data_IF_477943339185
#
_entry.id   IF_477943339185
#
_cell.length_a   1.000
_cell.length_b   1.000
_cell.length_c   1.000
_cell.angle_alpha   90.00
_cell.angle_beta   90.00
_cell.angle_gamma   90.00
#
_symmetry.space_group_name_H-M   'P 1'
#
loop_
_entity.id
_entity.type
_entity.pdbx_description
1 polymer ?
#
# COMPACT_ATOMS: atom_id res chain seq x y z
N UNK A 1 23.62 -9.01 16.57
CA UNK A 1 22.41 -9.55 15.92
C UNK A 1 22.01 -9.95 16.99
N UNK A 2 21.04 -10.79 17.28
CA UNK A 2 20.02 -11.15 18.54
C UNK A 2 18.89 -11.83 18.06
N UNK A 3 18.92 -12.90 18.27
CA UNK A 3 17.28 -13.82 18.24
C UNK A 3 16.79 -14.03 19.89
N UNK A 4 15.64 -13.56 20.06
CA UNK A 4 14.76 -13.36 20.94
C UNK A 4 13.38 -13.77 20.45
N UNK A 5 12.79 -14.40 22.01
CA UNK A 5 11.37 -15.05 21.93
C UNK A 5 10.30 -13.63 21.83
N UNK A 6 9.11 -13.76 21.44
CA UNK A 6 8.41 -12.23 21.95
C UNK A 6 7.88 -12.18 23.31
N UNK A 7 8.26 -12.47 24.14
CA UNK A 7 8.56 -12.12 25.18
C UNK A 7 9.91 -11.33 25.76
N UNK A 8 10.76 -10.98 24.76
CA UNK A 8 11.89 -10.23 24.85
C UNK A 8 13.03 -11.23 24.92
N UNK A 9 12.72 -12.61 25.47
CA UNK A 9 13.88 -13.59 26.47
C UNK A 9 15.11 -14.05 25.24
N UNK A 10 16.09 -13.93 25.72
CA UNK A 10 17.43 -14.66 24.55
C UNK A 10 16.99 -16.13 24.00
N UNK A 11 17.01 -16.59 23.10
CA UNK A 11 17.20 -17.82 22.28
C UNK A 11 18.81 -17.98 22.36
N UNK A 12 18.79 -18.91 23.22
CA UNK A 12 20.59 -19.99 23.27
C UNK A 12 20.82 -20.39 22.25
N UNK A 13 21.70 -20.30 21.63
CA UNK A 13 22.49 -20.08 20.26
C UNK A 13 23.61 -19.66 19.94
N UNK A 14 24.39 -20.15 19.18
CA UNK A 14 25.51 -19.61 18.05
C UNK A 14 25.78 -19.11 17.58
N UNK A 15 24.47 -18.65 16.83
CA UNK A 15 24.60 -17.99 15.60
C UNK A 15 23.64 -17.65 15.57
N UNK A 16 22.43 -16.14 15.52
CA UNK A 16 21.28 -15.73 15.90
C UNK A 16 20.77 -16.14 14.43
N UNK A 17 21.76 -15.87 13.24
CA UNK A 17 20.95 -15.74 12.13
C UNK A 17 21.06 -17.19 11.25
N UNK A 18 21.93 -18.25 11.84
CA UNK A 18 21.65 -19.67 11.41
C UNK A 18 20.41 -20.22 12.32
N UNK A 19 20.43 -19.68 13.27
CA UNK A 19 18.87 -20.18 14.43
C UNK A 19 17.89 -19.77 13.61
N UNK A 20 18.13 -18.47 12.84
CA UNK A 20 16.66 -17.75 12.97
C UNK A 20 16.38 -19.04 11.32
N UNK A 21 17.60 -18.83 10.37
CA UNK A 21 17.52 -19.86 9.49
C UNK A 21 17.13 -20.85 9.04
N UNK A 22 17.40 -21.86 10.35
CA UNK A 22 16.92 -23.14 11.07
C UNK A 22 15.31 -23.02 11.29
N UNK A 23 14.91 -22.28 12.06
CA UNK A 23 13.75 -22.21 12.49
C UNK A 23 12.43 -21.65 11.24
N UNK A 24 13.02 -21.05 10.36
CA UNK A 24 12.17 -20.87 9.08
C UNK A 24 11.81 -22.22 8.42
N UNK A 25 13.38 -23.00 8.25
CA UNK A 25 13.27 -24.13 7.63
C UNK A 25 11.85 -25.33 8.10
N UNK A 26 12.26 -25.01 9.91
CA UNK A 26 11.35 -26.14 10.40
C UNK A 26 10.24 -25.43 10.40
N UNK A 27 9.78 -24.29 9.19
CA UNK A 27 8.38 -23.74 9.01
C UNK A 27 7.85 -22.92 10.39
N UNK A 28 9.18 -22.11 11.19
CA UNK A 28 8.32 -20.99 12.22
C UNK A 28 8.08 -20.01 11.13
N UNK A 29 7.55 -18.47 12.24
CA UNK A 29 7.65 -17.84 11.62
C UNK A 29 8.40 -16.41 12.31
N UNK A 30 9.26 -16.25 11.34
CA UNK A 30 10.49 -15.57 11.95
C UNK A 30 10.45 -14.08 11.93
N UNK A 31 10.45 -12.93 12.77
CA UNK A 31 10.01 -11.37 12.51
C UNK A 31 11.57 -11.45 12.78
N UNK A 32 11.95 -10.60 11.36
CA UNK A 32 13.47 -10.20 11.05
C UNK A 32 13.23 -8.28 10.89
N UNK A 33 14.02 -7.40 11.82
CA UNK A 33 14.50 -6.76 11.95
C UNK A 33 15.35 -6.18 10.46
N UNK A 34 14.09 -4.99 9.23
CA UNK A 34 14.59 -4.51 8.13
C UNK A 34 15.39 -3.31 8.16
N UNK A 35 15.38 -2.38 7.19
CA UNK A 35 15.84 -0.92 6.93
C UNK A 35 14.91 -0.25 7.67
N UNK A 36 13.08 -0.31 7.13
CA UNK A 36 12.17 0.57 7.71
C UNK A 36 11.35 0.03 7.98
N UNK A 37 10.94 -1.30 8.64
CA UNK A 37 10.25 -2.10 10.07
C UNK A 37 11.13 -3.55 10.09
N UNK A 38 10.20 -3.87 10.60
CA UNK A 38 10.29 -5.57 10.78
C UNK A 38 9.68 -6.34 9.54
N UNK A 39 9.99 -7.30 9.17
CA UNK A 39 8.98 -8.52 8.34
C UNK A 39 8.91 -9.27 8.62
N UNK A 40 7.98 -10.31 8.48
CA UNK A 40 7.42 -11.86 9.19
C UNK A 40 8.02 -12.62 8.03
N UNK A 41 9.02 -13.48 7.80
CA UNK A 41 9.74 -14.11 6.96
C UNK A 41 9.28 -15.95 7.61
N UNK A 42 8.84 -16.47 6.77
CA UNK A 42 8.43 -17.96 6.51
C UNK A 42 9.16 -18.45 4.96
N UNK A 43 9.50 -20.11 4.68
CA UNK A 43 9.87 -20.40 3.82
C UNK A 43 8.52 -20.52 2.96
N UNK A 44 8.70 -19.84 1.96
CA UNK A 44 7.78 -20.16 0.67
C UNK A 44 7.35 -21.24 0.33
N UNK A 45 8.03 -22.20 0.06
CA UNK A 45 8.04 -23.52 -0.30
C UNK A 45 7.03 -24.46 1.17
N UNK A 46 6.89 -23.94 2.05
CA UNK A 46 6.36 -24.41 2.89
C UNK A 46 4.95 -23.90 3.42
N UNK A 47 3.61 -24.90 2.85
CA UNK A 47 2.66 -24.19 2.65
C UNK A 47 2.02 -24.13 3.39
N UNK A 48 1.71 -25.30 4.61
CA UNK A 48 1.60 -25.15 5.85
C UNK A 48 2.39 -23.95 6.58
N UNK A 49 2.98 -23.99 6.45
CA UNK A 49 3.64 -22.16 7.40
C UNK A 49 3.36 -21.19 6.74
N UNK A 50 3.08 -21.04 5.34
CA UNK A 50 2.22 -19.95 5.02
C UNK A 50 1.00 -19.93 5.25
N UNK A 51 0.01 -20.45 5.13
CA UNK A 51 -1.25 -20.68 5.44
C UNK A 51 -1.25 -20.28 7.28
N UNK A 52 -0.72 -20.87 8.07
CA UNK A 52 -0.46 -20.40 9.54
C UNK A 52 -0.07 -19.09 9.63
N UNK A 53 1.13 -18.87 8.93
CA UNK A 53 1.10 -17.27 8.58
C UNK A 53 0.06 -16.19 8.64
N UNK A 54 -0.89 -16.76 7.48
CA UNK A 54 -2.13 -15.84 6.76
C UNK A 54 -3.30 -15.84 7.96
N UNK A 55 -3.36 -17.22 8.69
CA UNK A 55 -4.41 -17.09 9.66
C UNK A 55 -3.62 -16.23 11.04
N UNK A 56 -2.73 -16.10 11.17
CA UNK A 56 -2.28 -15.08 12.34
C UNK A 56 -2.08 -13.96 12.43
N UNK A 57 -1.89 -13.52 10.86
CA UNK A 57 -2.11 -12.43 10.33
C UNK A 57 -3.28 -11.72 10.34
N UNK A 58 -3.82 -12.41 9.82
CA UNK A 58 -5.59 -12.11 9.32
C UNK A 58 -6.11 -11.61 7.95
N UNK A 59 -4.93 -12.36 7.16
CA UNK A 59 -4.34 -11.57 5.86
C UNK A 59 -5.17 -13.21 4.67
N UNK A 60 -6.65 -12.61 4.86
CA UNK A 60 -7.46 -13.83 4.17
C UNK A 60 -6.73 -14.03 2.48
N UNK A 61 -6.96 -12.95 1.91
CA UNK A 61 -6.79 -12.78 -0.06
C UNK A 61 -5.41 -12.38 -0.59
N UNK A 62 -4.99 -11.00 0.75
CA UNK A 62 -4.04 -10.32 -0.14
C UNK A 62 -2.95 -10.85 -0.50
N UNK A 63 -2.50 -10.74 -1.77
CA UNK A 63 -1.24 -11.41 -1.69
C UNK A 63 -0.19 -11.46 -1.24
N UNK A 64 1.12 -12.12 -0.93
CA UNK A 64 2.18 -12.11 -0.11
C UNK A 64 3.41 -11.85 -1.23
N UNK A 65 4.35 -11.06 -0.89
CA UNK A 65 5.38 -11.32 -1.68
C UNK A 65 6.51 -11.95 -1.16
N UNK A 66 7.61 -12.27 -2.08
CA UNK A 66 8.46 -12.97 -1.97
C UNK A 66 9.70 -12.82 -2.09
N UNK A 67 10.53 -12.51 -1.50
CA UNK A 67 11.79 -12.50 -1.45
C UNK A 67 12.92 -13.34 -2.15
N UNK A 68 13.57 -13.37 -2.65
CA UNK A 68 14.99 -14.58 -2.95
C UNK A 68 16.25 -13.28 -3.13
N UNK A 69 17.25 -14.49 -3.17
CA UNK A 69 18.91 -14.34 -3.03
C UNK A 69 19.20 -12.87 -4.14
N UNK A 70 18.64 -12.93 -5.33
CA UNK A 70 19.03 -12.68 -5.92
C UNK A 70 18.05 -12.34 -7.59
N UNK A 71 18.44 -11.46 -8.78
CA UNK A 71 17.45 -11.73 -9.66
C UNK A 71 17.58 -13.04 -10.34
N UNK A 72 18.48 -13.51 -10.53
CA UNK A 72 18.64 -15.01 -11.20
C UNK A 72 17.84 -16.18 -10.39
N UNK A 73 18.20 -15.88 -9.21
CA UNK A 73 16.69 -16.68 -8.17
C UNK A 73 15.45 -16.65 -8.38
N UNK A 74 15.38 -14.98 -9.01
CA UNK A 74 13.92 -14.51 -9.22
C UNK A 74 13.22 -15.11 -10.41
N UNK A 75 14.22 -15.13 -11.36
CA UNK A 75 13.77 -15.92 -12.71
C UNK A 75 13.00 -17.28 -12.22
N UNK A 76 13.44 -17.80 -11.71
CA UNK A 76 12.77 -19.32 -11.32
C UNK A 76 11.60 -19.16 -11.15
N UNK A 77 10.79 -18.16 -10.82
CA UNK A 77 9.32 -18.06 -10.11
C UNK A 77 8.50 -17.21 -10.88
N UNK A 78 9.10 -16.09 -11.71
CA UNK A 78 8.66 -15.37 -12.59
C UNK A 78 9.25 -14.65 -13.51
N UNK A 79 8.09 -14.86 -14.67
CA UNK A 79 8.44 -14.68 -15.78
C UNK A 79 8.81 -13.25 -16.41
N UNK A 80 10.29 -12.60 -16.42
CA UNK A 80 10.47 -11.25 -16.58
C UNK A 80 10.77 -10.62 -17.54
N UNK A 81 10.90 -9.35 -18.48
CA UNK A 81 11.71 -8.55 -18.82
C UNK A 81 12.76 -8.37 -18.66
N UNK A 82 13.42 -7.45 -19.50
CA UNK A 82 14.54 -6.79 -19.00
C UNK A 82 14.41 -5.46 -18.19
N UNK A 83 13.19 -4.75 -18.22
CA UNK A 83 13.09 -3.94 -17.63
C UNK A 83 12.65 -3.94 -15.75
N UNK A 84 11.84 -5.39 -15.67
CA UNK A 84 11.58 -5.60 -14.55
C UNK A 84 13.05 -6.55 -14.25
N UNK A 85 13.76 -6.72 -14.43
CA UNK A 85 14.61 -7.64 -14.35
C UNK A 85 15.89 -5.97 -13.31
N UNK A 86 16.01 -4.69 -14.31
CA UNK A 86 16.25 -3.99 -13.78
C UNK A 86 16.10 -3.35 -12.62
N UNK A 87 14.52 -3.09 -12.73
CA UNK A 87 14.03 -2.68 -11.18
C UNK A 87 14.60 -3.48 -10.25
N UNK A 88 14.67 -5.22 -10.37
CA UNK A 88 14.82 -6.30 -9.24
C UNK A 88 16.53 -5.82 -8.99
N UNK A 89 17.68 -5.73 -9.74
CA UNK A 89 18.70 -4.67 -9.23
C UNK A 89 18.93 -3.83 -8.99
N UNK A 90 17.81 -2.81 -9.09
CA UNK A 90 18.06 -1.38 -9.12
C UNK A 90 18.64 -1.01 -7.64
N UNK A 91 19.01 0.09 -7.37
CA UNK A 91 19.13 0.31 -5.51
C UNK A 91 17.81 0.54 -5.10
N UNK A 92 16.94 0.29 -5.57
CA UNK A 92 15.73 0.52 -4.80
C UNK A 92 15.14 -1.01 -4.90
N UNK A 93 15.38 -1.62 -5.71
CA UNK A 93 14.87 -3.24 -5.09
C UNK A 93 13.94 -3.28 -4.75
N UNK A 94 12.83 -2.76 -5.44
CA UNK A 94 10.91 -2.99 -5.42
C UNK A 94 10.50 -5.03 -5.28
N UNK A 95 9.53 -4.47 -4.70
CA UNK A 95 8.71 -5.94 -5.04
C UNK A 95 7.94 -5.67 -6.79
N UNK A 96 8.60 -6.56 -7.81
CA UNK A 96 7.86 -6.56 -8.67
C UNK A 96 7.37 -7.41 -9.22
N UNK A 97 5.86 -6.85 -9.80
CA UNK A 97 5.06 -8.09 -10.12
C UNK A 97 5.06 -8.58 -11.54
N UNK A 98 5.20 -9.93 -11.02
CA UNK A 98 5.40 -10.70 -12.82
C UNK A 98 4.38 -11.32 -13.07
N UNK A 99 4.43 -12.08 -14.06
CA UNK A 99 3.85 -13.47 -14.49
C UNK A 99 4.44 -14.88 -13.52
N UNK A 100 3.48 -15.24 -12.82
CA UNK A 100 4.05 -16.80 -12.44
C UNK A 100 4.40 -17.50 -13.58
N UNK A 101 6.07 -18.62 -13.41
CA UNK A 101 6.12 -19.79 -13.95
C UNK A 101 5.29 -20.30 -13.51
N UNK A 102 5.18 -22.21 -14.53
CA UNK A 102 4.56 -22.84 -14.12
C UNK A 102 5.30 -23.45 -12.87
N UNK A 103 6.37 -23.61 -12.70
CA UNK A 103 7.26 -23.94 -11.23
C UNK A 103 6.66 -23.13 -10.24
N UNK A 104 6.60 -21.84 -10.53
CA UNK A 104 6.10 -20.73 -9.18
C UNK A 104 4.51 -21.12 -8.86
N UNK A 105 3.55 -21.90 -9.69
CA UNK A 105 2.08 -22.66 -9.16
C UNK A 105 2.41 -23.47 -8.45
N UNK A 106 3.19 -24.18 -8.83
CA UNK A 106 3.33 -25.80 -7.97
C UNK A 106 4.10 -25.38 -6.54
N UNK A 107 4.80 -24.81 -6.60
CA UNK A 107 5.73 -24.69 -5.30
C UNK A 107 5.56 -23.44 -4.48
N UNK A 108 4.71 -22.49 -4.53
CA UNK A 108 4.23 -21.61 -3.50
C UNK A 108 3.07 -21.49 -3.71
N UNK A 109 2.05 -22.45 -2.79
CA UNK A 109 1.07 -22.85 -2.56
C UNK A 109 0.64 -21.90 -1.23
N UNK A 110 -0.35 -21.06 -1.16
CA UNK A 110 -1.17 -19.77 -0.51
C UNK A 110 -0.46 -18.62 -0.51
N UNK A 111 0.43 -18.91 -1.12
CA UNK A 111 1.28 -17.24 -1.51
C UNK A 111 0.49 -16.02 -2.08
N UNK A 112 0.04 -16.40 -3.59
CA UNK A 112 -0.91 -15.63 -4.10
C UNK A 112 -1.81 -16.58 -4.98
N UNK A 113 -2.91 -17.44 -4.22
CA UNK A 113 -3.75 -18.00 -4.90
C UNK A 113 -4.64 -17.57 -6.41
N UNK A 114 -5.18 -18.03 -7.04
CA UNK A 114 -6.01 -17.55 -7.50
C UNK A 114 -5.45 -16.27 -8.11
N UNK A 115 -4.10 -15.94 -8.44
CA UNK A 115 -3.71 -14.47 -9.36
C UNK A 115 -2.57 -15.16 -10.17
N UNK A 116 -2.58 -14.57 -11.18
CA UNK A 116 -1.72 -15.07 -12.84
C UNK A 116 0.00 -14.09 -12.47
N UNK A 117 -0.17 -13.58 -10.98
CA UNK A 117 1.17 -13.01 -10.97
C UNK A 117 1.88 -12.97 -9.28
N UNK A 118 2.92 -12.94 -9.11
CA UNK A 118 3.44 -12.62 -8.12
C UNK A 118 4.40 -11.48 -8.08
N UNK A 119 4.61 -11.09 -6.76
CA UNK A 119 5.12 -9.88 -5.95
C UNK A 119 6.84 -10.61 -5.65
N UNK A 120 7.58 -9.98 -6.62
CA UNK A 120 9.23 -10.92 -6.20
C UNK A 120 10.16 -9.46 -5.46
N UNK A 121 11.07 -10.17 -4.81
CA UNK A 121 11.99 -8.69 -4.48
C UNK A 121 13.25 -9.77 -4.24
N UNK A 122 14.38 -8.77 -4.72
CA UNK A 122 15.98 -9.24 -4.26
C UNK A 122 16.03 -8.87 -2.35
N UNK A 123 17.10 -9.60 -2.07
CA UNK A 123 17.34 -9.36 -0.90
C UNK A 123 18.54 -7.80 -0.78
N UNK A 124 17.64 -6.79 -0.58
CA UNK A 124 18.34 -5.73 -0.35
C UNK A 124 19.00 -5.25 0.80
N UNK A 125 19.09 -5.97 2.18
CA UNK A 125 20.04 -5.68 3.52
C UNK A 125 21.36 -6.60 3.95
N UNK A 126 21.94 -6.29 4.78
CA UNK A 126 23.09 -7.25 4.84
C UNK A 126 22.44 -8.88 5.86
N UNK A 127 21.44 -8.00 6.69
CA UNK A 127 20.26 -9.18 7.53
C UNK A 127 19.99 -10.58 6.40
N UNK A 128 19.08 -9.91 5.34
CA UNK A 128 18.43 -11.25 4.49
C UNK A 128 19.43 -11.44 3.68
N UNK A 129 20.71 -11.25 3.13
CA UNK A 129 22.14 -11.88 2.80
C UNK A 129 22.59 -12.71 3.63
N UNK A 130 22.52 -11.80 4.57
CA UNK A 130 23.46 -13.19 5.83
C UNK A 130 22.25 -14.61 6.18
N UNK A 131 20.42 -14.48 6.10
CA UNK A 131 19.98 -15.08 6.28
C UNK A 131 20.03 -16.11 5.24
N UNK A 132 20.05 -16.03 4.05
CA UNK A 132 20.01 -16.37 2.69
C UNK A 132 21.38 -17.55 2.55
N UNK A 133 22.63 -16.89 3.03
CA UNK A 133 23.67 -17.88 3.43
C UNK A 133 23.70 -18.63 4.01
N UNK A 134 22.82 -18.24 4.99
CA UNK A 134 22.51 -19.28 6.50
C UNK A 134 21.71 -20.52 5.73
N UNK A 135 20.61 -19.92 4.84
CA UNK A 135 19.52 -21.28 4.49
C UNK A 135 20.27 -22.28 3.22
N UNK A 136 21.30 -21.16 2.27
CA UNK A 136 21.98 -22.38 1.37
C UNK A 136 23.28 -22.90 2.04
N UNK A 137 23.39 -23.34 3.22
CA UNK A 137 24.35 -24.11 3.99
C UNK A 137 25.88 -23.49 3.57
N UNK A 138 25.23 -21.97 4.59
CA UNK A 138 27.24 -21.38 4.49
C UNK A 138 28.38 -21.97 3.89
N UNK A 139 28.04 -21.32 2.24
CA UNK A 139 28.71 -21.76 0.95
C UNK A 139 29.94 -20.51 1.48
N UNK A 140 31.28 -21.28 1.23
CA UNK A 140 32.21 -20.28 1.21
C UNK A 140 32.91 -19.86 0.23
N UNK A 141 32.20 -20.12 -1.05
CA UNK A 141 32.53 -19.79 -2.24
C UNK A 141 31.37 -18.39 -2.52
N UNK A 142 31.87 -16.97 -2.78
CA UNK A 142 30.85 -15.74 -3.10
C UNK A 142 29.97 -16.01 -4.52
N UNK A 143 30.09 -16.82 -5.43
CA UNK A 143 29.88 -16.81 -6.26
C UNK A 143 28.06 -17.28 -5.92
N UNK A 144 27.90 -17.70 -4.97
CA UNK A 144 26.70 -18.51 -4.56
C UNK A 144 25.74 -16.80 -4.36
N UNK A 145 26.02 -15.85 -4.80
CA UNK A 145 25.62 -14.05 -4.95
C UNK A 145 24.75 -14.09 -5.89
N UNK A 146 26.12 -14.74 -6.99
CA UNK A 146 24.55 -14.39 -8.36
C UNK A 146 24.60 -15.67 -8.99
N UNK A 147 24.52 -17.12 -7.91
CA UNK A 147 24.01 -18.04 -8.65
C UNK A 147 22.47 -18.14 -8.67
N UNK A 148 21.73 -19.03 -9.41
CA UNK A 148 20.62 -19.01 -9.18
C UNK A 148 19.91 -20.39 -7.59
N UNK A 149 19.25 -19.75 -7.22
CA UNK A 149 18.76 -20.62 -5.88
C UNK A 149 17.80 -20.81 -5.60
N UNK A 150 17.33 -21.59 -5.33
CA UNK A 150 15.84 -22.08 -5.23
C UNK A 150 15.23 -21.39 -3.64
N UNK A 151 16.02 -21.28 -3.15
CA UNK A 151 15.71 -20.65 -0.94
C UNK A 151 14.63 -19.79 -1.48
N UNK A 152 13.59 -19.38 -1.28
CA UNK A 152 12.71 -18.41 -1.54
C UNK A 152 11.64 -17.86 -0.15
N UNK A 153 11.80 -16.43 0.39
CA UNK A 153 10.94 -16.51 1.32
C UNK A 153 9.99 -15.83 1.50
N UNK A 154 8.59 -16.13 1.84
CA UNK A 154 7.36 -14.77 2.01
C UNK A 154 7.93 -13.82 2.90
N UNK A 155 7.97 -12.32 2.44
CA UNK A 155 8.51 -11.54 3.44
C UNK A 155 7.40 -10.57 3.33
N UNK A 156 6.56 -10.01 4.29
CA UNK A 156 5.77 -9.23 4.48
C UNK A 156 5.79 -8.50 5.65
N UNK A 157 5.58 -7.29 5.53
CA UNK A 157 5.21 -6.27 6.94
C UNK A 157 4.64 -6.75 8.28
N UNK A 158 5.97 -6.49 9.29
CA UNK A 158 5.37 -7.42 10.25
C UNK A 158 4.25 -6.14 10.98
N UNK A 159 2.93 -5.99 10.79
CA UNK A 159 2.38 -5.17 11.59
C UNK A 159 0.82 -6.13 11.94
N UNK A 160 -0.10 -6.27 13.06
CA UNK A 160 -0.85 -6.45 12.89
C UNK A 160 -2.00 -5.50 11.74
N UNK A 161 -3.36 -6.29 11.43
CA UNK A 161 -4.15 -6.05 10.21
C UNK A 161 -4.09 -4.67 9.93
N UNK A 162 -4.19 -3.67 9.05
CA UNK A 162 -4.66 -2.21 9.06
C UNK A 162 -3.83 -1.41 10.17
N UNK A 163 -2.59 -1.78 10.65
CA UNK A 163 -1.98 -1.13 11.57
C UNK A 163 -0.23 -1.21 10.80
N UNK A 164 0.29 0.04 11.20
CA UNK A 164 1.70 0.42 10.75
C UNK A 164 2.68 -0.11 10.76
N UNK A 165 4.06 -0.18 10.52
CA UNK A 165 5.18 -1.13 10.35
C UNK A 165 5.49 -1.46 11.32
N UNK A 166 5.55 -1.89 11.93
CA UNK A 166 6.59 -2.19 13.81
C UNK A 166 7.96 -2.10 13.34
N UNK A 167 7.91 -0.79 13.88
CA UNK A 167 9.84 -0.71 13.48
C UNK A 167 11.19 -0.95 14.80
N UNK A 168 10.57 -1.08 16.08
CA UNK A 168 11.24 -0.97 17.72
C UNK A 168 10.72 -2.18 18.20
N UNK A 169 12.17 -2.89 19.12
CA UNK A 169 12.04 -4.57 19.29
C UNK A 169 11.19 -4.22 20.13
N UNK A 170 11.15 -4.21 21.69
CA UNK A 170 10.08 -3.88 22.05
C UNK A 170 8.57 -3.81 21.63
N UNK A 171 8.04 -2.47 20.88
CA UNK A 171 6.73 -2.92 19.99
C UNK A 171 6.89 -4.12 19.32
N UNK A 172 7.66 -4.88 18.68
CA UNK A 172 7.78 -6.27 18.11
C UNK A 172 7.64 -7.48 19.05
N UNK A 173 7.90 -6.80 20.35
CA UNK A 173 7.92 -8.16 21.33
C UNK A 173 5.74 -8.25 21.76
N UNK A 174 5.76 -7.12 22.23
CA UNK A 174 4.14 -6.42 22.25
C UNK A 174 3.28 -6.79 21.36
N UNK A 175 3.52 -6.37 19.81
CA UNK A 175 2.61 -6.43 18.76
C UNK A 175 2.62 -8.10 17.94
N UNK A 176 3.64 -8.48 18.24
CA UNK A 176 3.90 -9.51 17.17
C UNK A 176 3.61 -10.96 17.89
N UNK A 177 3.26 -10.78 19.27
CA UNK A 177 2.86 -12.07 20.12
C UNK A 177 2.04 -13.35 19.56
N UNK A 178 1.92 -13.91 19.32
CA UNK A 178 0.61 -14.53 18.57
C UNK A 178 0.93 -14.59 17.18
N UNK A 179 1.82 -14.13 16.80
CA UNK A 179 1.98 -14.05 15.26
C UNK A 179 2.93 -14.33 14.58
N UNK A 180 4.42 -13.91 15.17
CA UNK A 180 5.92 -14.28 15.13
C UNK A 180 5.85 -15.86 16.07
N UNK A 181 7.24 -16.83 15.91
CA UNK A 181 7.58 -17.70 16.79
C UNK A 181 8.82 -17.45 17.38
N UNK A 182 9.32 -16.30 16.98
CA UNK A 182 10.76 -15.38 17.23
C UNK A 182 10.71 -14.75 16.62
N UNK A 183 11.83 -13.03 16.98
CA UNK A 183 11.73 -12.01 16.66
C UNK A 183 14.05 -11.93 16.42
N UNK A 184 14.60 -11.85 15.10
CA UNK A 184 16.09 -11.86 14.67
C UNK A 184 16.24 -10.03 14.53
N UNK A 185 16.54 -9.74 15.84
CA UNK A 185 16.90 -8.11 16.30
C UNK A 185 18.13 -7.64 15.75
N UNK A 186 18.57 -6.19 15.57
CA UNK A 186 19.84 -5.92 15.90
C UNK A 186 19.89 -4.43 16.85
N UNK A 187 20.50 -3.75 17.17
CA UNK A 187 20.60 -2.63 17.71
C UNK A 187 20.71 -1.40 16.96
N UNK A 188 20.55 -1.52 15.61
CA UNK A 188 20.57 0.06 14.66
C UNK A 188 18.75 0.32 15.19
N UNK A 189 18.93 1.80 14.98
CA UNK A 189 17.33 2.34 15.08
C UNK A 189 17.09 2.14 13.90
N UNK A 190 15.64 1.82 13.61
CA UNK A 190 14.32 2.29 12.56
C UNK A 190 14.05 3.19 12.80
N UNK A 191 15.03 4.95 11.93
CA UNK A 191 14.31 5.99 12.61
C UNK A 191 13.20 6.93 11.91
N UNK A 192 12.69 6.07 10.62
CA UNK A 192 11.50 6.14 9.92
C UNK A 192 10.88 4.79 9.29
N UNK A 193 9.37 4.82 9.19
CA UNK A 193 9.24 4.21 8.85
C UNK A 193 8.66 3.87 7.47
N UNK A 194 9.24 2.62 6.87
CA UNK A 194 9.67 2.79 5.46
C UNK A 194 9.11 1.33 4.63
N UNK A 195 7.82 0.44 4.07
CA UNK A 195 7.01 -0.41 3.76
C UNK A 195 7.95 -0.47 2.40
N UNK A 196 8.09 -1.56 1.54
CA UNK A 196 8.36 -2.08 0.42
C UNK A 196 7.61 -1.41 -0.74
N UNK A 197 7.97 -0.78 -1.84
CA UNK A 197 7.60 -0.41 -3.06
C UNK A 197 7.19 -1.03 -3.96
N UNK A 198 6.27 -0.96 -4.82
CA UNK A 198 5.61 -2.25 -5.34
C UNK A 198 5.41 -1.80 -6.57
N UNK A 199 6.08 -2.15 -8.07
CA UNK A 199 6.30 -2.21 -9.03
C UNK A 199 5.53 -3.05 -10.47
N UNK A 200 5.17 -2.36 -11.22
CA UNK A 200 4.61 -3.02 -12.44
C UNK A 200 5.17 -2.28 -13.54
N UNK A 201 5.37 -3.58 -14.59
CA UNK A 201 6.02 -2.54 -16.14
C UNK A 201 4.20 -2.96 -17.11
N UNK A 202 4.26 -2.04 -17.14
CA UNK A 202 3.06 -1.88 -18.49
C UNK A 202 3.08 -1.05 -19.56
N UNK A 203 3.02 -1.65 -20.92
CA UNK A 203 3.53 -0.66 -22.19
C UNK A 203 4.96 -0.19 -22.17
N UNK A 204 6.01 -1.07 -21.62
CA UNK A 204 7.68 -0.75 -21.47
C UNK A 204 7.75 0.55 -20.50
N UNK A 205 6.56 0.61 -19.38
CA UNK A 205 7.03 1.51 -18.32
C UNK A 205 6.74 1.54 -17.36
N UNK A 206 7.99 1.21 -16.07
CA UNK A 206 7.67 1.09 -14.71
C UNK A 206 6.38 2.04 -14.38
N UNK A 207 5.56 1.53 -13.14
CA UNK A 207 4.07 2.25 -12.63
C UNK A 207 4.68 1.88 -11.51
N UNK A 208 4.27 2.76 -10.28
CA UNK A 208 4.24 2.63 -8.71
C UNK A 208 2.36 2.31 -8.50
N UNK A 209 2.60 0.61 -8.13
CA UNK A 209 1.39 0.54 -7.50
C UNK A 209 1.78 1.00 -5.91
N UNK A 210 2.66 1.01 -5.39
CA UNK A 210 2.49 1.92 -3.92
C UNK A 210 4.05 2.39 -4.04
N UNK A 211 4.54 3.75 -3.86
CA UNK A 211 5.38 4.26 -3.53
C UNK A 211 6.16 4.60 -2.25
N UNK A 212 7.28 3.68 -2.15
CA UNK A 212 7.66 3.43 -0.86
C UNK A 212 9.59 3.63 -0.78
N UNK A 213 9.57 2.87 0.30
CA UNK A 213 11.24 2.27 0.03
C UNK A 213 11.98 2.27 -1.42
N UNK A 214 13.13 3.07 -1.77
CA UNK A 214 13.98 3.33 -2.61
C UNK A 214 13.60 4.45 -3.47
N UNK A 215 11.92 4.82 -3.67
CA UNK A 215 11.51 6.06 -4.70
C UNK A 215 11.25 7.30 -2.96
N UNK A 216 11.33 7.24 -2.07
CA UNK A 216 11.38 7.84 -1.13
C UNK A 216 12.06 7.94 -0.07
N UNK A 217 12.81 9.51 -0.21
CA UNK A 217 12.33 10.38 -0.27
C UNK A 217 12.67 11.20 -1.62
N UNK A 218 12.93 10.77 -2.59
CA UNK A 218 12.90 11.52 -3.91
C UNK A 218 11.90 12.76 -4.33
N UNK A 219 12.16 13.40 -4.79
CA UNK A 219 10.91 14.72 -5.04
C UNK A 219 10.55 14.44 -6.77
N UNK A 220 9.40 15.02 -6.60
CA UNK A 220 8.19 15.19 -7.80
C UNK A 220 8.53 16.89 -8.02
N UNK A 221 9.98 16.48 -9.31
CA UNK A 221 9.99 17.61 -9.87
C UNK A 221 8.70 18.89 -10.73
N UNK A 222 8.78 19.96 -10.10
CA UNK A 222 7.10 21.04 -10.60
C UNK A 222 7.68 22.38 -11.17
N UNK A 223 7.28 22.67 -11.96
CA UNK A 223 7.35 24.17 -12.90
C UNK A 223 7.20 25.30 -11.93
N UNK A 224 6.58 25.11 -10.44
CA UNK A 224 5.88 25.78 -9.95
C UNK A 224 6.81 26.03 -8.29
N UNK A 225 7.13 26.97 -7.89
CA UNK A 225 7.52 27.10 -6.29
C UNK A 225 6.73 26.66 -4.98
N UNK A 226 6.99 25.78 -5.00
CA UNK A 226 6.24 25.13 -3.91
C UNK A 226 6.71 25.42 -2.18
N UNK A 227 7.99 26.52 -2.46
CA UNK A 227 8.48 26.47 -0.89
C UNK A 227 7.66 26.70 0.21
N UNK A 228 7.16 26.12 1.41
CA UNK A 228 6.68 26.34 2.55
C UNK A 228 4.89 25.94 2.53
N UNK A 229 5.01 25.32 1.48
CA UNK A 229 3.12 24.33 1.31
C UNK A 229 3.33 23.02 1.67
N UNK A 230 2.77 22.61 2.32
CA UNK A 230 2.65 20.98 2.48
C UNK A 230 1.18 20.81 2.13
N UNK A 231 1.14 19.58 2.40
CA UNK A 231 -0.09 18.62 1.67
C UNK A 231 -0.34 17.30 2.84
N UNK A 232 -1.28 17.33 3.38
CA UNK A 232 -1.84 15.78 4.35
C UNK A 232 -2.37 14.46 3.93
N UNK A 233 -3.24 15.12 2.30
CA UNK A 233 -3.82 13.87 1.81
C UNK A 233 -5.43 13.85 2.20
N UNK A 234 -5.43 12.19 2.02
CA UNK A 234 -6.69 11.93 2.46
C UNK A 234 -6.66 10.68 3.07
N UNK A 235 -7.57 9.96 3.57
CA UNK A 235 -7.87 8.63 4.44
C UNK A 235 -7.55 7.35 3.77
N UNK A 236 -7.39 6.89 2.76
CA UNK A 236 -7.25 5.77 2.20
C UNK A 236 -5.45 5.63 1.44
N UNK A 237 -5.01 4.96 1.58
CA UNK A 237 -3.40 4.77 1.41
C UNK A 237 -2.69 6.45 1.59
N UNK A 238 -2.70 6.87 2.55
CA UNK A 238 -2.62 8.35 2.86
C UNK A 238 -1.07 8.49 2.77
N UNK A 239 -0.68 9.45 2.27
CA UNK A 239 1.09 10.05 2.03
C UNK A 239 0.45 11.61 2.67
N UNK A 240 1.93 12.18 3.03
CA UNK A 240 1.97 13.86 3.09
C UNK A 240 3.02 13.91 2.20
N UNK A 241 2.99 15.63 1.88
CA UNK A 241 3.99 16.10 0.80
C UNK A 241 4.00 17.35 1.71
N UNK A 242 5.33 17.84 1.27
CA UNK A 242 6.16 19.27 1.90
C UNK A 242 6.71 19.45 0.46
N UNK A 243 6.47 21.14 0.44
CA UNK A 243 6.97 21.56 -0.89
C UNK A 243 8.77 22.35 -0.45
N UNK A 244 10.11 21.97 -1.44
CA UNK A 244 10.62 22.98 -1.62
C UNK A 244 11.68 23.36 -2.78
N UNK A 245 11.12 24.65 -3.15
CA UNK A 245 11.76 25.07 -4.33
C UNK A 245 10.55 24.52 -5.26
N UNK A 246 11.15 24.25 -6.62
CA UNK A 246 10.25 23.30 -7.49
C UNK A 246 10.46 21.93 -7.18
N UNK A 247 10.50 21.43 -5.90
CA UNK A 247 10.46 19.75 -5.97
C UNK A 247 9.11 19.97 -4.73
N UNK A 248 8.65 18.34 -4.53
CA UNK A 248 7.53 18.38 -3.79
C UNK A 248 8.22 16.49 -3.27
N UNK A 249 8.42 16.91 -1.98
CA UNK A 249 8.57 15.50 -1.80
C UNK A 249 7.32 14.95 -0.66
N UNK A 250 7.17 13.41 -1.56
CA UNK A 250 5.91 12.59 -0.76
C UNK A 250 6.61 11.78 0.23
N UNK A 251 5.90 11.50 1.05
CA UNK A 251 6.14 10.67 2.32
C UNK A 251 5.97 8.94 1.97
N UNK A 252 6.64 7.94 2.29
CA UNK A 252 6.38 6.59 2.10
C UNK A 252 4.66 6.08 2.04
N UNK A 253 4.11 5.60 1.98
CA UNK A 253 2.93 5.22 2.09
C UNK A 253 2.66 4.38 3.46
N UNK A 254 1.64 5.43 3.97
CA UNK A 254 1.13 5.34 5.54
C UNK A 254 0.14 4.43 5.57
N UNK A 255 -0.75 4.12 4.83
CA UNK A 255 -1.81 3.38 4.75
C UNK A 255 -2.87 4.35 5.14
N UNK A 256 -4.01 3.34 5.90
CA UNK A 256 -5.46 4.04 5.75
C UNK A 256 -5.43 4.35 7.40
N UNK A 257 -5.85 5.52 7.56
CA UNK A 257 -5.88 6.43 8.16
C UNK A 257 -6.68 6.60 9.36
N UNK A 258 -7.35 4.77 9.70
CA UNK A 258 -8.63 4.46 10.36
C UNK A 258 -8.80 4.30 12.46
N UNK A 259 -7.37 4.11 12.38
CA UNK A 259 -6.57 3.86 13.56
C UNK A 259 -5.58 5.06 14.34
N UNK A 260 -5.76 5.05 15.43
CA UNK A 260 -4.64 6.23 15.98
C UNK A 260 -3.18 6.11 15.92
N UNK A 261 -3.01 4.69 15.74
CA UNK A 261 -1.00 4.37 15.39
C UNK A 261 -1.08 4.85 13.81
N UNK A 262 -1.91 4.59 12.80
CA UNK A 262 -1.58 4.78 11.22
C UNK A 262 -2.01 6.57 11.26
N UNK A 263 -3.09 7.18 12.07
CA UNK A 263 -2.93 9.48 12.37
C UNK A 263 -1.88 9.39 12.72
N UNK A 264 -0.70 8.64 13.60
CA UNK A 264 -0.18 9.32 14.09
C UNK A 264 1.23 9.03 13.49
N UNK A 265 1.30 7.71 12.73
CA UNK A 265 2.29 7.32 11.51
C UNK A 265 2.60 9.07 10.47
N UNK A 266 0.66 9.06 10.12
CA UNK A 266 0.92 10.27 8.92
C UNK A 266 1.50 11.25 9.75
N UNK A 267 1.13 11.99 10.58
CA UNK A 267 1.76 13.38 11.55
C UNK A 267 3.22 13.38 11.76
N UNK A 268 3.79 11.95 11.85
CA UNK A 268 5.07 11.73 12.06
C UNK A 268 6.24 12.06 11.00
N UNK A 269 5.29 11.21 9.63
CA UNK A 269 6.33 11.37 8.64
C UNK A 269 6.40 12.72 8.06
N UNK A 270 4.92 13.36 8.07
CA UNK A 270 5.53 14.62 8.08
C UNK A 270 6.74 15.54 9.13
N UNK A 271 6.13 15.64 10.10
CA UNK A 271 7.39 16.05 10.98
C UNK A 271 8.65 15.80 10.70
N UNK A 272 9.24 14.39 10.70
CA UNK A 272 10.36 14.17 10.07
C UNK A 272 10.74 14.42 8.83
N UNK A 273 10.04 14.50 7.79
CA UNK A 273 10.15 15.68 6.67
C UNK A 273 10.53 17.15 6.71
N UNK A 274 9.69 17.59 7.85
CA UNK A 274 10.01 18.62 7.79
C UNK A 274 11.98 18.84 8.46
N UNK A 275 12.41 17.83 8.99
CA UNK A 275 13.15 17.83 9.94
C UNK A 275 14.40 17.72 8.79
N UNK A 276 14.11 16.63 8.06
CA UNK A 276 15.38 16.31 6.91
C UNK A 276 15.50 17.56 5.78
N UNK A 277 14.53 18.17 5.81
CA UNK A 277 14.04 18.87 4.06
C UNK A 277 14.72 20.37 4.79
N UNK A 278 14.98 20.50 6.40
CA UNK A 278 14.99 21.87 6.99
C UNK A 278 14.28 22.78 6.38
N UNK A 279 13.09 22.21 6.43
CA UNK A 279 12.04 23.28 6.06
C UNK A 279 10.30 22.77 6.28
N UNK A 280 9.46 23.72 6.41
CA UNK A 280 8.35 23.55 7.30
C UNK A 280 7.04 24.35 6.66
N UNK A 281 6.31 23.93 6.58
CA UNK A 281 4.71 24.88 5.77
C UNK A 281 5.02 26.09 6.58
N UNK A 282 4.57 27.52 5.75
CA UNK A 282 4.46 28.79 6.42
C UNK A 282 4.05 29.54 5.04
N UNK A 283 3.56 28.85 4.00
CA UNK A 283 2.55 29.56 3.39
C UNK A 283 1.32 29.40 3.07
N UNK A 284 1.31 27.72 3.45
CA UNK A 284 -0.45 27.16 2.77
C UNK A 284 -0.34 25.24 3.65
N UNK A 285 -1.31 25.09 3.79
CA UNK A 285 -1.32 23.58 3.76
C UNK A 285 -2.79 22.91 3.05
N UNK A 286 -2.53 22.09 2.59
CA UNK A 286 -3.55 21.47 1.71
C UNK A 286 -4.42 19.94 2.23
N UNK A 287 -5.46 19.62 2.27
CA UNK A 287 -5.86 18.61 2.04
C UNK A 287 -7.21 18.07 1.39
N UNK A 288 -7.96 17.00 1.66
CA UNK A 288 -8.84 16.36 1.25
C UNK A 288 -10.16 17.14 1.49
N UNK A 289 -11.00 17.58 0.41
CA UNK A 289 -12.50 18.44 0.77
C UNK A 289 -13.18 17.52 2.28
N UNK A 290 -12.82 16.56 2.12
CA UNK A 290 -13.92 15.64 3.21
C UNK A 290 -13.51 16.26 4.66
N UNK A 291 -14.47 16.79 5.37
CA UNK A 291 -14.19 17.32 6.70
C UNK A 291 -13.64 16.11 7.81
N UNK A 292 -14.42 14.92 7.85
CA UNK A 292 -14.15 13.69 8.91
C UNK A 292 -12.75 13.21 8.46
N UNK A 293 -11.99 13.30 7.50
CA UNK A 293 -10.52 12.86 7.01
C UNK A 293 -9.70 12.75 8.69
N UNK A 294 -9.06 12.52 8.69
CA UNK A 294 -7.84 12.84 10.26
C UNK A 294 -7.04 13.74 9.24
N UNK A 295 -6.75 13.50 8.32
CA UNK A 295 -6.00 13.82 7.16
C UNK A 295 -6.12 15.53 7.34
N UNK A 296 -7.50 16.05 7.21
CA UNK A 296 -8.31 17.12 7.18
C UNK A 296 -8.21 17.71 8.21
N UNK A 297 -8.51 17.19 9.34
CA UNK A 297 -8.30 17.82 10.81
C UNK A 297 -6.82 17.97 10.83
N UNK A 298 -6.32 17.20 10.71
CA UNK A 298 -4.33 17.30 10.91
C UNK A 298 -4.11 18.87 10.36
N UNK A 299 -4.44 18.94 8.82
CA UNK A 299 -4.11 20.82 7.93
C UNK A 299 -5.02 21.51 8.93
N UNK A 300 -6.03 21.49 9.42
CA UNK A 300 -6.56 22.80 9.71
C UNK A 300 -5.96 22.88 11.65
N UNK A 301 -5.83 21.77 12.32
CA UNK A 301 -4.62 21.96 13.09
C UNK A 301 -3.62 22.28 12.77
N UNK A 302 -2.58 22.31 11.54
CA UNK A 302 -1.30 23.17 11.82
C UNK A 302 -2.11 24.82 10.74
N UNK A 303 -3.12 24.17 9.96
CA UNK A 303 -3.15 25.79 9.42
C UNK A 303 -3.48 27.28 10.58
N UNK A 304 -4.12 26.47 11.79
CA UNK A 304 -4.34 27.03 12.95
C UNK A 304 -3.47 27.53 13.78
N UNK A 305 -2.46 26.96 13.84
CA UNK A 305 -1.60 26.96 14.99
C UNK A 305 -0.46 28.12 14.10
N UNK A 306 -0.17 27.84 12.87
CA UNK A 306 1.01 28.42 12.06
C UNK A 306 0.39 29.34 11.59
N UNK A 307 -1.04 30.06 11.50
CA UNK A 307 -1.59 31.10 11.13
C UNK A 307 -1.08 31.28 9.41
N UNK A 308 -1.63 29.95 8.22
CA UNK A 308 -1.09 29.76 6.99
C UNK A 308 -2.46 29.25 6.41
N UNK A 309 -2.62 29.84 5.16
CA UNK A 309 -3.62 29.28 4.56
C UNK A 309 -4.03 27.93 4.52
N UNK A 310 -5.68 27.14 4.53
CA UNK A 310 -6.06 26.34 4.60
C UNK A 310 -6.30 25.94 3.12
N UNK A 311 -6.41 25.12 2.10
CA UNK A 311 -6.74 24.92 0.94
C UNK A 311 -7.35 22.78 1.25
N UNK A 312 -8.94 23.11 0.81
CA UNK A 312 -9.67 21.94 1.15
C UNK A 312 -9.81 21.44 -0.71
N UNK A 313 -9.21 20.69 -0.98
CA UNK A 313 -9.18 20.24 -2.78
C UNK A 313 -9.99 18.92 -2.90
N UNK A 314 -11.00 19.26 -3.77
CA UNK A 314 -11.95 18.18 -4.33
C UNK A 314 -10.56 17.04 -4.66
N UNK A 315 -11.30 15.61 -4.47
CA UNK A 315 -10.79 14.70 -4.23
C UNK A 315 -10.33 14.24 -5.92
N UNK A 316 -11.41 13.83 -6.93
CA UNK A 316 -10.72 13.82 -8.42
C UNK A 316 -10.59 14.84 -9.43
N UNK A 317 -10.56 15.83 -8.78
CA UNK A 317 -9.05 17.48 -9.08
C UNK A 317 -8.24 17.09 -8.72
N UNK A 318 -8.02 16.46 -7.07
CA UNK A 318 -6.37 16.30 -6.44
C UNK A 318 -5.84 15.03 -7.59
N UNK A 319 -6.76 13.89 -7.83
CA UNK A 319 -6.31 12.62 -8.70
C UNK A 319 -5.90 13.36 -10.12
N UNK A 320 -6.25 14.06 -10.68
CA UNK A 320 -6.02 14.61 -12.22
C UNK A 320 -4.68 14.85 -11.96
N UNK A 321 -4.89 16.60 -11.13
CA UNK A 321 -3.49 17.21 -11.37
C UNK A 321 -2.30 16.27 -10.58
N UNK A 322 -2.61 15.31 -9.95
CA UNK A 322 -1.20 14.43 -9.35
C UNK A 322 -0.79 13.86 -10.48
N UNK A 323 -1.55 13.53 -11.63
CA UNK A 323 -0.90 12.76 -12.43
C UNK A 323 -0.67 13.76 -14.07
N UNK A 324 -1.33 14.61 -14.16
CA UNK A 324 -0.67 16.24 -14.70
C UNK A 324 0.64 16.09 -14.31
N UNK A 325 1.05 16.72 -12.85
CA UNK A 325 2.37 16.61 -12.44
C UNK A 325 3.13 16.29 -12.61
N UNK A 326 2.62 14.64 -12.53
CA UNK A 326 4.14 13.53 -12.19
C UNK A 326 4.18 13.34 -14.12
N UNK A 327 3.73 13.47 -14.35
CA UNK A 327 3.83 14.00 -16.29
C UNK A 327 4.42 15.14 -16.77
N UNK A 328 4.46 15.93 -16.14
CA UNK A 328 4.92 17.28 -16.04
C UNK A 328 4.40 18.25 -17.50
N UNK A 329 2.53 17.83 -17.13
CA UNK A 329 1.93 18.65 -18.28
C UNK A 329 1.72 20.00 -17.86
N UNK A 330 1.63 21.04 -18.78
CA UNK A 330 1.62 21.96 -18.69
C UNK A 330 -0.15 22.83 -19.25
N UNK A 331 -0.13 23.84 -18.65
CA UNK A 331 -1.98 23.99 -19.38
C UNK A 331 -3.15 23.28 -18.25
N UNK A 332 -4.06 23.64 -19.44
CA UNK A 332 -5.08 23.17 -19.04
C UNK A 332 -5.35 21.76 -19.90
N UNK A 333 -5.83 20.72 -18.37
CA UNK A 333 -5.95 19.23 -18.76
C UNK A 333 -7.04 19.02 -18.66
N UNK A 334 -7.87 17.93 -19.88
CA UNK A 334 -9.39 17.18 -19.52
C UNK A 334 -8.76 15.71 -18.76
N UNK A 335 -9.96 15.66 -17.45
CA UNK A 335 -9.38 14.19 -16.65
C UNK A 335 -10.25 13.62 -16.74
N UNK A 336 -10.40 12.08 -16.48
CA UNK A 336 -11.11 11.34 -16.18
C UNK A 336 -10.84 10.46 -14.93
N UNK A 337 -11.58 10.88 -13.70
CA UNK A 337 -11.45 10.45 -12.50
C UNK A 337 -12.06 9.20 -12.75
N UNK A 338 -11.50 7.79 -12.10
CA UNK A 338 -12.33 6.65 -11.77
C UNK A 338 -12.13 5.95 -10.54
N UNK A 339 -12.71 6.19 -9.36
CA UNK A 339 -12.16 5.91 -8.31
C UNK A 339 -13.50 5.13 -7.59
N UNK A 340 -13.43 4.86 -6.33
CA UNK A 340 -14.79 4.56 -5.17
C UNK A 340 -15.11 5.18 -4.92
N UNK A 341 -14.59 6.33 -4.40
CA UNK A 341 -15.53 7.59 -3.53
C UNK A 341 -14.67 8.71 -3.65
N UNK A 342 -14.86 9.72 -3.81
CA UNK A 342 -14.81 11.32 -3.33
C UNK A 342 -15.55 12.35 -3.11
N UNK A 343 -15.74 13.02 -1.83
CA UNK A 343 -16.99 14.12 -1.64
C UNK A 343 -16.89 14.76 -3.11
N UNK A 344 -17.87 15.24 -3.46
CA UNK A 344 -18.67 16.28 -4.24
C UNK A 344 -18.72 17.55 -3.92
N UNK A 345 -18.18 18.39 -4.85
CA UNK A 345 -18.18 20.46 -4.04
C UNK A 345 -20.38 20.02 -3.82
N UNK A 346 -20.90 19.15 -4.91
CA UNK A 346 -22.51 19.18 -4.23
C UNK A 346 -22.72 17.79 -3.01
N UNK A 347 -21.63 17.96 -2.49
CA UNK A 347 -22.32 16.97 -1.42
C UNK A 347 -21.97 15.44 -1.29
N UNK A 348 -22.46 15.26 -2.45
CA UNK A 348 -22.46 13.78 -3.37
C UNK A 348 -21.23 12.72 -2.86
N UNK A 349 -21.41 11.61 -3.28
CA UNK A 349 -20.28 10.62 -3.47
C UNK A 349 -20.06 10.41 -5.06
N UNK A 350 -19.00 10.91 -5.68
CA UNK A 350 -18.53 10.91 -5.99
C UNK A 350 -17.50 9.93 -6.44
N UNK A 351 -17.16 9.44 -8.37
CA UNK A 351 -16.26 8.20 -8.36
C UNK A 351 -15.95 8.05 -9.90
N UNK A 352 -16.70 8.51 -11.07
CA UNK A 352 -16.44 8.26 -11.92
C UNK A 352 -16.72 9.97 -12.90
N UNK A 353 -15.54 10.84 -13.10
CA UNK A 353 -16.07 12.23 -13.17
C UNK A 353 -14.99 12.63 -14.19
N UNK A 354 -15.87 13.14 -15.39
CA UNK A 354 -15.02 13.69 -16.61
C UNK A 354 -15.10 15.78 -16.15
N UNK A 355 -13.77 15.82 -15.96
CA UNK A 355 -13.09 17.43 -15.47
C UNK A 355 -12.41 17.73 -16.09
N UNK A 356 -12.54 19.21 -16.55
CA UNK A 356 -12.01 20.13 -16.89
C UNK A 356 -11.02 20.71 -16.06
N UNK A 357 -9.58 20.58 -16.23
CA UNK A 357 -9.08 21.32 -14.79
C UNK A 357 -8.42 22.43 -15.50
N UNK A 358 -8.41 23.82 -14.87
CA UNK A 358 -7.40 24.68 -15.41
C UNK A 358 -6.31 24.81 -14.42
N UNK A 359 -4.71 26.04 -15.22
CA UNK A 359 -4.01 25.66 -14.96
C UNK A 359 -3.77 26.70 -13.58
N UNK A 360 -4.77 27.65 -13.37
CA UNK A 360 -5.19 28.37 -12.36
C UNK A 360 -5.60 27.79 -11.16
N UNK A 361 -5.79 26.68 -11.54
CA UNK A 361 -6.69 25.94 -9.88
C UNK A 361 -7.46 25.56 -9.70
N UNK A 362 -8.43 26.16 -10.88
CA UNK A 362 -9.86 25.81 -11.21
C UNK A 362 -10.23 24.35 -11.42
N UNK A 363 -11.36 24.05 -11.57
CA UNK A 363 -12.19 23.24 -12.27
C UNK A 363 -13.31 22.63 -12.24
N UNK A 364 -14.20 22.14 -13.54
CA UNK A 364 -15.11 22.37 -14.14
C UNK A 364 -15.79 20.69 -14.38
N UNK A 365 -16.99 20.49 -13.71
CA UNK A 365 -17.68 18.95 -14.10
C UNK A 365 -18.26 18.95 -15.18
N UNK A 366 -17.68 18.27 -16.39
CA UNK A 366 -18.34 18.13 -17.54
C UNK A 366 -19.12 17.13 -17.89
N UNK A 367 -19.06 15.70 -17.07
CA UNK A 367 -19.75 14.69 -16.93
C UNK A 367 -19.35 14.09 -15.97
N UNK A 368 -20.35 12.96 -15.83
CA UNK A 368 -19.91 11.87 -14.84
C UNK A 368 -20.98 10.67 -15.47
N UNK A 369 -20.59 9.47 -14.68
CA UNK A 369 -20.99 8.03 -15.00
C UNK A 369 -22.47 8.38 -13.94
N UNK A 370 -23.75 7.75 -15.03
CA UNK A 370 -25.09 7.78 -14.30
C UNK A 370 -25.29 7.58 -12.68
N UNK A 371 -25.29 8.49 -12.07
CA UNK A 371 -25.71 8.25 -10.91
C UNK A 371 -27.21 6.86 -10.64
N UNK A 372 -26.46 5.87 -9.65
CA UNK A 372 -26.69 4.86 -9.28
C UNK A 372 -27.64 5.03 -7.77
N UNK A 373 -28.46 4.63 -7.34
CA UNK A 373 -28.31 3.95 -5.46
C UNK A 373 -27.42 4.02 -4.41
N UNK A 374 -27.09 4.53 -3.63
CA UNK A 374 -26.43 3.23 -2.99
C UNK A 374 -26.82 2.88 -1.33
N UNK A 375 -27.58 1.87 -1.72
CA UNK A 375 -28.51 1.45 -0.85
C UNK A 375 -27.62 0.96 0.60
N UNK A 376 -27.75 1.15 1.30
CA UNK A 376 -27.23 0.99 3.09
C UNK A 376 -25.61 2.09 3.06
N UNK A 377 -25.43 2.87 2.01
CA UNK A 377 -24.16 3.15 2.11
C UNK A 377 -23.20 2.23 2.41
N UNK A 378 -22.18 2.93 3.13
CA UNK A 378 -20.56 2.32 2.94
C UNK A 378 -20.82 0.34 3.24
N UNK A 379 -22.33 0.22 3.49
CA UNK A 379 -22.10 -1.81 3.55
C UNK A 379 -22.34 -1.64 1.85
N UNK A 380 -22.82 -1.26 0.71
CA UNK A 380 -22.57 -1.17 -0.31
C UNK A 380 -21.21 -1.42 -1.27
N UNK A 381 -20.26 -0.84 -0.35
CA UNK A 381 -19.23 -0.83 -0.92
C UNK A 381 -18.49 -2.42 -0.29
N UNK A 382 -18.35 -3.04 0.66
CA UNK A 382 -18.55 -4.18 0.93
C UNK A 382 -19.09 -5.57 0.82
N UNK A 383 -20.71 -5.01 0.08
CA UNK A 383 -21.26 -5.68 -0.30
C UNK A 383 -21.60 -5.88 -1.89
N UNK A 384 -20.82 -6.13 -2.61
CA UNK A 384 -21.46 -5.94 -4.29
C UNK A 384 -22.31 -6.10 -4.63
N UNK A 385 -23.25 -7.31 -4.23
CA UNK A 385 -24.74 -7.58 -5.00
C UNK A 385 -25.35 -6.54 -4.75
N UNK A 386 -25.49 -5.79 -3.49
CA UNK A 386 -26.37 -4.54 -3.60
C UNK A 386 -25.61 -3.54 -4.49
N UNK A 387 -25.12 -3.19 -5.16
CA UNK A 387 -24.93 -2.40 -6.24
C UNK A 387 -25.32 -3.03 -7.70
N UNK A 388 -24.96 -3.94 -7.39
CA UNK A 388 -25.42 -4.86 -8.58
C UNK A 388 -27.35 -5.10 -8.67
N UNK A 389 -28.18 -5.14 -7.45
CA UNK A 389 -29.47 -4.03 -7.42
C UNK A 389 -29.89 -3.19 -7.75
N UNK A 390 -29.16 -2.03 -7.34
CA UNK A 390 -29.01 -0.97 -7.80
C UNK A 390 -28.62 -0.63 -9.11
N UNK A 391 -27.85 -1.18 -9.70
CA UNK A 391 -27.94 -1.13 -11.67
C UNK A 391 -29.09 -1.46 -12.00
N UNK A 392 -29.23 -2.79 -11.94
CA UNK A 392 -30.28 -3.76 -12.16
C UNK A 392 -31.70 -2.88 -12.35
N UNK A 393 -32.37 -2.08 -10.78
CA UNK A 393 -33.03 -1.08 -10.70
C UNK A 393 -32.92 0.18 -11.84
N UNK A 394 -31.71 0.67 -12.00
CA UNK A 394 -31.76 1.73 -12.83
C UNK A 394 -31.92 1.44 -14.21
N UNK A 395 -31.44 0.00 -14.73
CA UNK A 395 -31.77 -1.06 -15.95
C UNK A 395 -33.30 -1.46 -16.10
N UNK A 396 -34.06 -1.10 -14.97
CA UNK A 396 -35.70 -1.83 -15.46
C UNK A 396 -35.30 -3.60 -15.31
N UNK A 397 -34.21 -4.03 -14.99
CA UNK A 397 -34.37 -5.18 -14.70
C UNK A 397 -34.74 -6.42 -13.46
N UNK A 398 -35.28 -5.46 -12.79
CA UNK A 398 -35.72 -5.64 -11.48
C UNK A 398 -35.97 -7.32 -11.05
N UNK A 399 -36.52 -8.38 -12.43
CA UNK A 399 -37.12 -9.60 -12.59
C UNK A 399 -35.96 -10.34 -12.62
N UNK A 400 -34.85 -9.96 -13.16
CA UNK A 400 -33.68 -10.74 -13.11
C UNK A 400 -32.68 -10.46 -11.95
N UNK A 401 -32.49 -9.06 -11.21
CA UNK A 401 -31.96 -9.34 -9.82
C UNK A 401 -32.40 -10.07 -9.42
N UNK A 402 -33.71 -10.27 -8.78
CA UNK A 402 -34.77 -11.53 -7.84
C UNK A 402 -34.06 -13.00 -8.23
N UNK A 403 -34.24 -13.57 -9.44
CA UNK A 403 -33.73 -14.87 -10.04
C UNK A 403 -31.98 -15.02 -9.57
N UNK A 404 -31.30 -13.91 -10.07
CA UNK A 404 -30.14 -14.26 -9.98
C UNK A 404 -29.54 -14.27 -8.40
N UNK A 405 -30.06 -13.92 -7.30
CA UNK A 405 -29.67 -14.22 -6.20
C UNK A 405 -31.02 -14.17 -4.87
N UNK A 406 -31.54 -15.92 -5.24
CA UNK A 406 -32.60 -15.83 -4.74
C UNK A 406 -32.61 -16.14 -2.93
N UNK A 407 -31.20 -16.10 -2.47
CA UNK A 407 -30.50 -16.34 -1.04
C UNK A 407 -30.27 -15.04 -0.87
N UNK A 408 -30.69 -13.35 -1.13
CA UNK A 408 -30.23 -12.41 -0.39
C UNK A 408 -31.60 -11.94 -0.45
N UNK A 409 -31.87 -10.65 0.64
CA UNK A 409 -33.09 -9.75 0.16
C UNK A 409 -33.21 -9.16 -0.41
N UNK A 410 -33.12 -9.32 -1.72
CA UNK A 410 -33.06 -8.80 -3.38
C UNK A 410 -34.44 -7.52 -2.91
N UNK A 411 -35.69 -8.13 -2.57
CA UNK A 411 -36.84 -7.12 -2.48
C UNK A 411 -37.02 -5.83 -1.53
N UNK A 412 -36.40 -6.47 -0.79
CA UNK A 412 -36.15 -5.05 0.80
C UNK A 412 -35.02 -4.57 -0.17
N UNK A 413 -34.05 -4.48 -0.60
CA UNK A 413 -32.96 -3.50 -1.50
C UNK A 413 -33.37 -2.95 -2.37
N UNK A 414 -34.08 -3.74 -3.44
CA UNK A 414 -34.91 -2.41 -4.82
C UNK A 414 -35.87 -2.35 -3.89
N UNK A 415 -36.68 -2.01 -3.05
CA UNK A 415 -37.23 -1.24 -2.50
C UNK A 415 -36.79 -0.08 -1.22
N UNK A 416 -35.66 -0.10 -1.09
CA UNK A 416 -34.57 0.75 -0.12
C UNK A 416 -34.08 1.66 -0.62
N UNK A 417 -33.73 0.73 -2.54
CA UNK A 417 -32.98 1.65 -3.04
C UNK A 417 -33.80 2.40 -4.61
N UNK A 418 -34.67 2.49 -4.24
CA UNK A 418 -36.17 3.13 -5.05
C UNK A 418 -36.61 4.32 -3.78
N UNK A 419 -35.95 4.43 -2.80
CA UNK A 419 -36.49 5.64 -1.97
C UNK A 419 -35.46 6.68 -1.92
N UNK A 420 -35.34 7.69 -2.22
CA UNK A 420 -34.52 8.69 -2.66
C UNK A 420 -34.36 9.51 -1.15
N UNK A 421 -34.87 8.95 -0.13
CA UNK A 421 -34.99 9.88 1.11
C UNK A 421 -34.24 8.99 1.92
N UNK A 422 -33.99 7.35 1.52
CA UNK A 422 -33.31 6.46 2.46
C UNK A 422 -32.06 5.98 1.96
N UNK A 423 -31.57 6.37 0.45
CA UNK A 423 -30.65 6.07 -0.29
C UNK A 423 -30.14 7.27 -0.41
N UNK A 424 -29.00 7.66 -0.53
CA UNK A 424 -27.66 8.28 -1.13
C UNK A 424 -27.68 7.86 -2.90
N UNK A 425 -26.62 8.67 -3.44
CA UNK A 425 -26.60 8.47 -4.73
C UNK A 425 -25.04 8.54 -5.30
N UNK A 426 -24.61 7.98 -6.23
CA UNK A 426 -22.95 7.77 -6.29
C UNK A 426 -22.66 7.74 -8.03
N UNK A 427 -22.14 8.35 -8.24
CA UNK A 427 -21.95 8.09 -9.82
C UNK A 427 -20.80 7.42 -9.90
N UNK A 428 -19.83 6.20 -8.57
CA UNK A 428 -18.66 5.93 -8.28
C UNK A 428 -18.51 4.60 -9.28
N UNK A 429 -17.46 4.48 -10.24
CA UNK A 429 -17.16 3.42 -10.88
C UNK A 429 -16.65 2.02 -10.46
N UNK A 430 -15.70 2.74 -9.28
CA UNK A 430 -15.51 1.30 -8.36
C UNK A 430 -16.21 1.04 -7.25
N UNK A 431 -17.52 1.28 -7.45
CA UNK A 431 -18.44 0.74 -6.41
C UNK A 431 -19.43 -0.41 -7.69
N UNK A 432 -19.57 -0.19 -9.04
CA UNK A 432 -19.86 -0.01 -9.68
C UNK A 432 -19.60 -1.82 -10.61
N UNK A 433 -17.85 -1.74 -10.83
CA UNK A 433 -17.36 -3.03 -10.77
C UNK A 433 -16.65 -3.54 -9.63
#
# INVERSE_FOLDING_TARGET
MRLIDTKGSLIDCNDPVVAAAKMIKEGKIVAVKGLGGFHLAVDAHNANAVFRLRQRKAREAKPLAVMTTNAASARLWGDFNDIEIELLNSPARPIVLARKTERCRNAFIHVADDLNEIGLMTAYTPVHLLLFHALAGLPSDPRWLDAASEDALVMTSANPSGEPLVIHTKEACERLDGIADAILTHDREIVCRCDDSVVRVVDGAARLVRRARGYTPLAVKTHCDMTGIAATGASLKATAALGRGQEVFVTAHIGDTKNVASCNALKDALLHFEDILETHPTQAVACDLHPDFYASRLAREIAAERKIALFEVQHHHAHTMAVAFEYGLEGDVYGLSLDGVGLGTDGRAWGCEALFCRSNGTFERLGHLQNLPLPGGDAAAREPWRMAVAAALTAECRRAAIALWPQRPVAAMLSLASNPRLTSTTSSAGRLF
#
